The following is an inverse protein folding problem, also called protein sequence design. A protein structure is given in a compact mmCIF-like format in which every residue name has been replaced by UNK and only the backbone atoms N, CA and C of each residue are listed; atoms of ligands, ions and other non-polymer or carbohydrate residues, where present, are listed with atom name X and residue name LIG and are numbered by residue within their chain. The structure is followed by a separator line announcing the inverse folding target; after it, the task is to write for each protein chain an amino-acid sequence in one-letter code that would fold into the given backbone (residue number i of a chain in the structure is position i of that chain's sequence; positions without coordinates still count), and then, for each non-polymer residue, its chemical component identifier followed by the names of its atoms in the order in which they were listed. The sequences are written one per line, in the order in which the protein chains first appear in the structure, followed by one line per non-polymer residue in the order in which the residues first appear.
data_IF_715711574691
#
_entry.id   IF_715711574691
#
_cell.length_a   1.000
_cell.length_b   1.000
_cell.length_c   1.000
_cell.angle_alpha   90.00
_cell.angle_beta   90.00
_cell.angle_gamma   90.00
#
_symmetry.space_group_name_H-M   'P 1'
#
loop_
_entity.id
_entity.type
_entity.pdbx_description
1 polymer ?
#
# COMPACT_ATOMS: atom_id res chain seq x y z
N UNK A 1 6.40 9.37 -45.33
CA UNK A 1 6.18 8.53 -44.49
C UNK A 1 7.06 7.79 -43.53
N UNK A 2 6.91 8.96 -42.29
CA UNK A 2 7.42 8.78 -41.05
C UNK A 2 6.58 8.37 -39.76
N UNK A 3 5.24 7.96 -40.05
CA UNK A 3 4.34 7.59 -38.95
C UNK A 3 4.74 6.63 -38.17
N UNK A 4 5.55 5.48 -38.76
CA UNK A 4 5.26 4.25 -38.37
C UNK A 4 6.22 4.18 -37.43
N UNK A 5 7.46 4.66 -37.54
CA UNK A 5 8.56 4.98 -36.95
C UNK A 5 8.54 5.38 -35.00
N UNK A 6 7.99 6.69 -35.09
CA UNK A 6 7.48 7.05 -34.21
C UNK A 6 6.12 6.26 -33.32
N UNK A 7 5.04 5.70 -33.87
CA UNK A 7 4.42 4.81 -33.31
C UNK A 7 4.89 3.45 -32.60
N UNK A 8 5.70 2.64 -33.48
CA UNK A 8 6.44 2.09 -33.07
C UNK A 8 7.51 2.16 -31.58
N UNK A 9 8.26 3.32 -32.01
CA UNK A 9 8.70 4.08 -30.94
C UNK A 9 7.98 3.65 -29.36
N UNK A 10 7.05 4.89 -29.76
CA UNK A 10 6.16 4.69 -28.65
C UNK A 10 5.73 3.74 -27.85
N UNK A 11 5.35 3.25 -29.02
CA UNK A 11 4.78 1.67 -28.40
C UNK A 11 5.53 0.83 -27.32
N UNK A 12 6.86 0.72 -27.89
CA UNK A 12 7.80 0.16 -27.11
C UNK A 12 8.54 0.70 -25.85
N UNK A 13 8.42 2.29 -25.61
CA UNK A 13 8.59 3.18 -24.37
C UNK A 13 7.22 2.66 -23.72
N UNK A 14 6.36 2.55 -24.47
CA UNK A 14 4.58 2.68 -23.09
C UNK A 14 5.20 0.85 -22.39
N UNK A 15 5.49 -0.07 -23.47
CA UNK A 15 6.09 -1.40 -23.08
C UNK A 15 7.05 -1.65 -22.17
N UNK A 16 7.61 -0.83 -22.06
CA UNK A 16 9.23 -0.85 -21.14
C UNK A 16 8.65 0.04 -19.75
N UNK A 17 8.11 0.94 -20.04
CA UNK A 17 7.69 1.77 -18.78
C UNK A 17 6.50 0.93 -18.04
N UNK A 18 5.82 0.37 -18.64
CA UNK A 18 4.80 -1.01 -17.99
C UNK A 18 5.71 -2.25 -17.06
N UNK A 19 6.72 -2.65 -17.75
CA UNK A 19 7.63 -3.49 -17.29
C UNK A 19 8.57 -2.61 -16.43
N UNK A 20 8.55 -1.55 -16.35
CA UNK A 20 9.62 -0.62 -15.03
C UNK A 20 8.77 -0.27 -14.00
N UNK A 21 7.41 0.14 -14.37
CA UNK A 21 6.52 -0.22 -12.66
C UNK A 21 6.15 -1.86 -11.84
N UNK A 22 6.26 -2.65 -13.00
CA UNK A 22 5.71 -4.12 -12.17
C UNK A 22 7.04 -4.73 -11.83
N UNK A 23 8.47 -4.21 -12.07
CA UNK A 23 9.40 -4.30 -11.59
C UNK A 23 9.90 -3.87 -10.36
N UNK A 24 9.43 -2.67 -9.98
CA UNK A 24 8.94 -2.04 -8.87
C UNK A 24 8.35 -2.18 -8.27
N UNK A 25 6.84 -2.79 -8.48
CA UNK A 25 6.04 -2.69 -7.42
C UNK A 25 6.62 -4.61 -7.34
N UNK A 26 6.94 -5.46 -7.79
CA UNK A 26 7.67 -7.08 -7.69
C UNK A 26 9.00 -6.59 -6.64
N UNK A 27 9.83 -5.88 -6.71
CA UNK A 27 11.44 -5.39 -5.85
C UNK A 27 10.47 -5.22 -4.55
N UNK A 28 9.22 -4.42 -4.63
CA UNK A 28 8.41 -4.24 -3.53
C UNK A 28 7.97 -5.37 -2.27
N UNK A 29 7.17 -6.32 -3.45
CA UNK A 29 6.22 -7.25 -2.96
C UNK A 29 7.17 -8.67 -2.80
N UNK A 30 8.77 -9.11 -3.74
CA UNK A 30 8.44 -10.35 -3.86
C UNK A 30 10.09 -10.77 -3.09
N UNK A 31 10.67 -10.04 -2.89
CA UNK A 31 12.50 -10.06 -2.00
C UNK A 31 12.22 -9.50 -0.34
N UNK A 32 11.80 -9.29 0.45
CA UNK A 32 11.28 -9.94 1.36
C UNK A 32 12.70 -10.68 2.07
N UNK A 33 12.24 -11.80 1.74
CA UNK A 33 13.76 -12.65 2.35
C UNK A 33 15.16 -12.24 2.37
N UNK A 34 14.81 -11.82 0.67
CA UNK A 34 16.89 -11.41 0.21
C UNK A 34 17.16 -10.36 1.10
N UNK A 35 16.14 -9.15 0.75
CA UNK A 35 16.29 -8.14 1.65
C UNK A 35 16.64 -8.16 2.77
N UNK A 36 16.44 -8.86 3.32
CA UNK A 36 16.73 -8.84 5.21
C UNK A 36 17.90 -9.69 5.08
N UNK A 37 18.29 -10.52 4.45
CA UNK A 37 19.49 -11.16 4.64
C UNK A 37 20.61 -9.91 4.18
N UNK A 38 20.41 -9.69 2.84
CA UNK A 38 21.30 -8.15 2.76
C UNK A 38 21.76 -6.94 3.40
N UNK A 39 20.19 -6.57 4.21
CA UNK A 39 20.76 -5.54 5.45
C UNK A 39 21.10 -6.00 6.34
N UNK A 40 21.00 -7.18 6.75
CA UNK A 40 21.84 -7.85 7.79
C UNK A 40 23.05 -8.12 7.62
N UNK A 41 23.32 -8.07 6.35
CA UNK A 41 25.07 -8.36 5.53
C UNK A 41 25.85 -7.29 5.66
N UNK A 42 24.96 -5.91 5.05
CA UNK A 42 25.39 -4.67 5.46
C UNK A 42 25.59 -4.09 6.54
N UNK A 43 24.42 -4.38 7.34
CA UNK A 43 24.71 -3.84 8.88
C UNK A 43 26.02 -4.65 9.84
N UNK A 44 26.08 -6.20 9.13
CA UNK A 44 27.30 -6.98 10.03
C UNK A 44 28.70 -6.25 9.49
N UNK A 45 28.64 -5.75 8.18
CA UNK A 45 30.11 -4.98 7.73
C UNK A 45 30.11 -3.54 8.30
N UNK A 46 29.59 -2.99 8.38
CA UNK A 46 29.24 -1.37 9.23
C UNK A 46 29.84 -2.06 10.32
N UNK A 47 29.30 -2.59 11.67
CA UNK A 47 29.99 -3.29 12.78
C UNK A 47 31.45 -3.11 12.66
N UNK A 48 31.59 -4.45 12.22
CA UNK A 48 33.23 -4.99 11.79
C UNK A 48 34.26 -3.91 11.29
N UNK A 49 33.36 -3.07 10.75
CA UNK A 49 34.52 -2.07 9.84
C UNK A 49 35.00 -1.36 11.26
N UNK A 50 33.87 -0.81 12.43
CA UNK A 50 34.27 -0.10 13.45
C UNK A 50 34.66 -0.81 14.94
N UNK A 51 35.23 -2.30 14.23
CA UNK A 51 35.95 -2.99 15.49
C UNK A 51 35.22 -3.07 16.83
N UNK A 52 34.16 -2.95 16.54
CA UNK A 52 32.37 -3.26 17.56
C UNK A 52 32.10 -4.74 17.05
N UNK A 53 32.67 -6.13 17.82
CA UNK A 53 31.90 -7.27 17.70
C UNK A 53 30.63 -7.13 18.30
N UNK A 54 29.64 -7.36 16.77
CA UNK A 54 27.89 -7.15 17.31
C UNK A 54 27.78 -8.97 17.32
N UNK A 55 26.77 -9.47 17.92
CA UNK A 55 26.21 -11.12 18.40
C UNK A 55 25.58 -10.99 16.84
N UNK A 56 25.71 -12.01 15.90
CA UNK A 56 24.72 -11.92 14.34
C UNK A 56 23.21 -12.31 14.67
N UNK A 57 22.76 -13.07 15.75
CA UNK A 57 21.69 -13.37 15.91
C UNK A 57 20.99 -12.17 16.50
N UNK A 58 21.47 -11.29 17.27
CA UNK A 58 20.87 -9.96 17.38
C UNK A 58 20.46 -9.17 16.16
N UNK A 59 21.91 -8.82 15.33
CA UNK A 59 21.74 -8.18 14.02
C UNK A 59 20.59 -8.98 13.38
N UNK A 60 20.45 -9.91 13.22
CA UNK A 60 19.27 -10.53 12.74
C UNK A 60 17.84 -10.62 13.16
N UNK A 61 17.89 -10.83 14.32
CA UNK A 61 16.58 -10.55 14.76
C UNK A 61 16.49 -8.81 15.31
N UNK A 62 16.94 -7.50 14.65
CA UNK A 62 16.73 -6.41 14.97
C UNK A 62 16.32 -6.26 13.64
N UNK A 63 17.25 -6.56 12.37
CA UNK A 63 16.63 -6.48 10.89
C UNK A 63 14.86 -7.23 10.61
N UNK A 64 14.84 -8.70 11.75
CA UNK A 64 13.55 -8.59 11.37
C UNK A 64 12.36 -8.11 11.53
N UNK A 65 12.77 -7.80 13.13
CA UNK A 65 11.68 -6.77 13.84
C UNK A 65 11.31 -5.18 13.11
N UNK A 66 12.35 -4.80 12.69
CA UNK A 66 12.45 -3.90 11.40
C UNK A 66 11.47 -3.90 10.56
N UNK A 67 11.69 -4.87 10.13
CA UNK A 67 10.88 -5.46 8.30
C UNK A 67 9.29 -5.54 9.07
N UNK A 68 9.36 -6.01 10.29
CA UNK A 68 7.89 -6.53 11.08
C UNK A 68 7.15 -5.40 11.15
N UNK A 69 7.65 -4.60 11.95
CA UNK A 69 7.13 -2.86 12.09
C UNK A 69 6.98 -2.23 10.56
N UNK A 70 7.63 -1.70 9.38
CA UNK A 70 7.08 -1.99 8.22
C UNK A 70 6.08 -2.05 7.68
N UNK A 71 5.60 -3.18 8.25
CA UNK A 71 4.39 -3.82 7.19
C UNK A 71 2.83 -3.46 8.36
N UNK A 72 3.43 -3.08 9.21
CA UNK A 72 2.07 -2.41 10.38
C UNK A 72 1.79 -1.76 10.25
N UNK A 73 0.39 -1.04 9.21
CA UNK A 73 -0.64 -0.17 9.23
C UNK A 73 -0.50 0.37 10.97
N UNK A 74 -0.12 1.34 11.01
CA UNK A 74 -0.63 2.06 12.70
C UNK A 74 -1.22 3.04 11.91
N UNK A 75 -3.00 2.84 12.09
CA UNK A 75 -4.10 3.17 11.86
C UNK A 75 -3.93 3.96 12.95
N UNK A 76 -4.50 5.55 12.67
CA UNK A 76 -4.62 6.72 13.72
C UNK A 76 -5.17 6.03 14.88
N UNK A 77 -5.42 6.50 15.82
CA UNK A 77 -5.84 6.36 17.03
C UNK A 77 -7.78 7.26 16.78
N UNK A 78 -8.58 6.48 16.48
CA UNK A 78 -9.86 6.99 16.05
C UNK A 78 -10.61 6.95 17.47
N UNK A 79 -11.54 8.15 17.23
CA UNK A 79 -12.74 8.15 18.56
C UNK A 79 -13.67 7.64 18.17
N UNK A 80 -14.01 7.06 19.50
CA UNK A 80 -15.09 6.35 19.11
C UNK A 80 -16.11 6.80 18.54
N UNK A 81 -16.58 8.17 18.54
CA UNK A 81 -17.51 8.42 17.94
C UNK A 81 -17.23 8.46 15.97
N UNK A 82 -15.87 8.98 15.64
CA UNK A 82 -15.28 8.80 14.53
C UNK A 82 -15.72 7.20 13.75
N UNK A 83 -15.65 6.54 14.66
CA UNK A 83 -15.59 4.68 14.50
C UNK A 83 -17.66 4.68 14.55
N UNK A 84 -18.35 5.20 15.07
CA UNK A 84 -19.59 5.19 14.77
C UNK A 84 -20.09 5.76 13.84
N UNK A 85 -19.73 6.93 13.61
CA UNK A 85 -20.42 7.98 12.37
C UNK A 85 -19.81 6.89 11.28
N UNK A 86 -18.28 6.11 11.05
CA UNK A 86 -18.10 5.69 10.18
C UNK A 86 -18.89 4.43 9.39
N UNK A 87 -19.12 3.85 10.57
CA UNK A 87 -19.84 2.42 10.70
C UNK A 87 -21.55 3.06 10.15
N UNK A 88 -22.05 3.86 10.77
CA UNK A 88 -23.12 4.76 10.29
C UNK A 88 -23.54 4.35 8.67
N UNK A 89 -22.51 5.76 8.48
CA UNK A 89 -22.48 6.18 7.15
C UNK A 89 -22.45 4.57 6.42
N UNK A 90 -21.36 3.89 6.64
CA UNK A 90 -20.74 3.00 5.53
C UNK A 90 -21.80 1.80 5.65
N UNK A 91 -22.82 1.82 6.46
CA UNK A 91 -24.27 0.80 6.45
C UNK A 91 -25.16 0.77 5.38
N UNK A 92 -24.98 -0.39 4.56
CA UNK A 92 -26.32 -0.41 2.96
C UNK A 92 -27.87 -0.02 3.83
N UNK A 93 -27.82 -0.15 5.34
CA UNK A 93 -29.16 0.59 6.02
C UNK A 93 -29.27 1.81 5.29
N UNK A 94 -27.99 2.93 5.94
CA UNK A 94 -28.13 4.25 5.46
C UNK A 94 -28.68 4.67 4.33
N UNK A 95 -28.12 3.62 3.40
CA UNK A 95 -28.28 3.84 1.63
C UNK A 95 -29.63 3.52 1.63
N UNK A 96 -30.47 2.82 2.03
CA UNK A 96 -31.52 2.21 1.33
C UNK A 96 -32.77 2.97 2.14
N UNK A 97 -32.49 3.77 3.53
CA UNK A 97 -33.34 4.63 4.05
C UNK A 97 -33.05 5.94 3.31
N UNK A 98 -32.68 6.47 3.41
CA UNK A 98 -32.25 7.66 1.88
C UNK A 98 -32.68 7.52 0.93
N UNK A 99 -33.10 5.99 0.37
CA UNK A 99 -33.29 5.98 -0.84
C UNK A 99 -35.05 6.07 -0.84
N UNK A 100 -35.86 5.34 0.28
CA UNK A 100 -36.46 5.49 0.50
C UNK A 100 -37.32 6.82 1.10
N UNK A 101 -36.00 7.76 1.36
CA UNK A 101 -37.14 8.84 2.18
C UNK A 101 -37.13 9.89 0.32
N UNK A 102 -36.41 9.84 -0.48
CA UNK A 102 -36.38 10.01 -1.57
C UNK A 102 -37.19 10.19 -2.41
N UNK A 103 -37.77 8.76 -2.59
CA UNK A 103 -39.05 8.10 -3.00
C UNK A 103 -40.77 8.14 -2.32
N UNK A 104 -40.03 8.69 -0.91
CA UNK A 104 -41.47 9.05 -0.55
C UNK A 104 -41.65 10.48 -0.09
N UNK A 105 -40.46 10.96 -0.81
CA UNK A 105 -40.92 12.86 -0.95
C UNK A 105 -41.25 12.88 -2.26
N UNK A 106 -40.62 12.06 -3.37
CA UNK A 106 -41.61 11.78 -4.63
C UNK A 106 -43.02 11.55 -4.57
N UNK A 107 -43.70 10.78 -4.15
CA UNK A 107 -44.39 10.36 -4.05
C UNK A 107 -45.93 11.86 -3.18
N UNK A 108 -44.97 12.08 -2.17
CA UNK A 108 -46.05 12.93 -1.18
C UNK A 108 -46.02 14.34 -2.27
N UNK A 109 -44.88 14.78 -3.07
CA UNK A 109 -45.08 16.07 -4.04
C UNK A 109 -46.30 15.84 -5.35
N UNK A 110 -46.04 14.06 -5.53
CA UNK A 110 -47.09 14.12 -6.63
C UNK A 110 -48.43 13.85 -6.24
N UNK A 111 -48.78 13.97 -4.80
CA UNK A 111 -50.28 13.77 -4.04
C UNK A 111 -50.29 15.17 -4.14
N UNK A 112 -50.18 16.18 -4.15
CA UNK A 112 -50.47 17.25 -3.82
C UNK A 112 -50.58 18.09 -5.07
#
# INVERSE_FOLDING_TARGET
MSGGRLSEQMGAMALVDQLRHRRMALEEHLDLPQREIEVAERIRSYYRSQGIDCDDQLVNQGVREFFRQRLVFEAPPMNLWQRFLGRLISSLAMRLWVLGMLAFAVMFVLSI
#
